data_IF_782656607322
#
_entry.id   IF_782656607322
#
_cell.length_a   1.000
_cell.length_b   1.000
_cell.length_c   1.000
_cell.angle_alpha   90.00
_cell.angle_beta   90.00
_cell.angle_gamma   90.00
#
_symmetry.space_group_name_H-M   'P 1'
#
loop_
_entity.id
_entity.type
_entity.pdbx_description
1 polymer ?
#
# COMPACT_ATOMS: atom_id res chain seq x y z
N UNK A 1 1.66 12.15 -14.30
CA UNK A 1 0.24 12.40 -15.17
C UNK A 1 -0.36 13.77 -14.83
N UNK A 2 0.12 13.64 -12.56
CA UNK A 2 -0.73 14.93 -12.29
C UNK A 2 0.07 15.93 -12.43
N UNK A 3 1.81 16.76 -12.57
CA UNK A 3 2.24 17.38 -12.24
C UNK A 3 1.86 18.11 -14.37
N UNK A 4 1.92 17.04 -15.19
CA UNK A 4 1.92 17.61 -16.53
C UNK A 4 0.63 17.93 -16.41
N UNK A 5 -0.42 17.86 -16.31
CA UNK A 5 -2.21 18.32 -16.07
C UNK A 5 -1.98 19.74 -15.22
N UNK A 6 -1.33 19.95 -14.25
CA UNK A 6 -1.15 21.03 -13.53
C UNK A 6 -0.59 22.15 -14.49
N UNK A 7 0.46 21.42 -14.89
CA UNK A 7 1.36 22.41 -16.07
C UNK A 7 0.50 22.79 -17.00
N UNK A 8 -0.73 21.63 -18.04
CA UNK A 8 -1.65 22.16 -18.80
C UNK A 8 -2.19 23.49 -18.00
N UNK A 9 -3.00 23.29 -17.09
CA UNK A 9 -3.88 23.94 -16.49
C UNK A 9 -3.30 25.87 -16.37
N UNK A 10 -2.00 25.98 -15.68
CA UNK A 10 -1.16 27.19 -15.76
C UNK A 10 -0.53 27.38 -16.83
N UNK A 11 -0.28 26.52 -18.31
CA UNK A 11 0.38 27.47 -18.77
C UNK A 11 -0.76 27.24 -20.36
N UNK A 12 -1.60 26.73 -20.59
CA UNK A 12 -2.66 26.35 -21.81
C UNK A 12 -1.39 25.27 -22.73
N UNK A 13 -0.39 25.07 -22.76
CA UNK A 13 0.56 24.26 -23.93
C UNK A 13 0.17 23.22 -23.93
N UNK A 14 -0.83 22.78 -25.17
CA UNK A 14 -1.50 21.56 -25.16
C UNK A 14 -0.37 20.11 -25.18
N UNK A 15 1.09 20.13 -25.63
CA UNK A 15 1.44 19.15 -25.67
C UNK A 15 2.03 18.22 -23.95
N UNK A 16 1.16 19.67 -22.50
CA UNK A 16 1.48 18.62 -21.45
C UNK A 16 0.29 17.93 -21.41
N UNK A 17 -0.95 18.43 -22.11
CA UNK A 17 -2.11 18.04 -21.95
C UNK A 17 -2.47 16.54 -22.55
N UNK A 18 -1.91 16.54 -23.81
CA UNK A 18 -1.47 15.19 -24.61
C UNK A 18 -0.65 13.95 -24.09
N UNK A 19 0.61 14.66 -23.61
CA UNK A 19 1.13 13.79 -23.25
C UNK A 19 0.58 12.83 -21.69
N UNK A 20 -0.67 13.89 -21.18
CA UNK A 20 -1.05 13.44 -19.27
C UNK A 20 -1.77 12.57 -20.03
N UNK A 21 -3.02 12.45 -21.15
CA UNK A 21 -3.82 11.98 -21.70
C UNK A 21 -3.18 10.41 -21.77
N UNK A 22 -2.19 10.29 -22.50
CA UNK A 22 -1.47 9.62 -23.15
C UNK A 22 -0.76 8.55 -22.11
N UNK A 23 -0.54 8.94 -20.89
CA UNK A 23 -0.35 8.49 -19.94
C UNK A 23 -1.55 7.58 -18.64
N UNK A 24 -2.80 8.36 -18.98
CA UNK A 24 -3.48 8.04 -18.54
C UNK A 24 -4.56 7.20 -18.95
N UNK A 25 -4.36 6.96 -20.35
CA UNK A 25 -4.71 6.00 -21.47
C UNK A 25 -4.26 4.26 -21.71
N UNK A 26 -2.41 4.87 -21.31
CA UNK A 26 -1.81 4.06 -21.20
C UNK A 26 -2.21 2.90 -20.08
N UNK A 27 -2.38 4.12 -18.22
CA UNK A 27 -2.54 3.42 -17.35
C UNK A 27 -3.87 2.32 -16.78
N UNK A 28 -4.78 3.04 -17.83
CA UNK A 28 -6.19 1.70 -17.89
C UNK A 28 -5.97 0.74 -18.21
N UNK A 29 -5.54 0.85 -19.31
CA UNK A 29 -5.25 -0.15 -20.49
C UNK A 29 -4.19 -1.40 -19.72
N UNK A 30 -3.89 -0.79 -18.45
CA UNK A 30 -3.17 -2.29 -17.85
C UNK A 30 -3.39 -2.45 -16.18
N UNK A 31 -4.80 -1.95 -16.00
CA UNK A 31 -5.64 -2.56 -14.91
C UNK A 31 -6.12 -4.02 -15.31
N UNK A 32 -5.47 -5.17 -14.34
CA UNK A 32 -6.00 -6.53 -14.41
C UNK A 32 -7.56 -6.65 -14.58
N UNK A 33 -7.94 -7.83 -15.55
CA UNK A 33 -9.18 -8.00 -15.50
C UNK A 33 -9.95 -9.01 -15.06
N UNK A 34 -9.63 -9.71 -13.89
CA UNK A 34 -9.98 -10.47 -12.51
C UNK A 34 -9.97 -9.68 -11.67
N UNK A 35 -9.49 -8.95 -11.21
CA UNK A 35 -9.67 -7.71 -10.43
C UNK A 35 -9.22 -6.44 -10.42
N UNK A 36 -9.83 -5.74 -10.70
CA UNK A 36 -8.79 -4.44 -11.18
C UNK A 36 -7.77 -3.18 -10.30
N UNK A 37 -6.88 -4.58 -10.05
CA UNK A 37 -6.04 -3.69 -9.44
C UNK A 37 -4.67 -3.49 -10.70
N UNK A 38 -3.17 -3.10 -10.46
CA UNK A 38 -2.28 -2.77 -11.08
C UNK A 38 -1.46 -3.40 -10.38
N UNK A 39 -0.12 -4.03 -11.56
CA UNK A 39 0.94 -4.54 -11.61
C UNK A 39 2.26 -3.05 -10.87
N UNK A 40 2.89 -4.19 -10.27
CA UNK A 40 4.29 -3.12 -9.65
C UNK A 40 4.83 -2.28 -10.61
N UNK A 41 4.93 -2.74 -11.78
CA UNK A 41 5.78 -2.22 -13.12
C UNK A 41 4.70 -2.42 -14.07
N UNK A 42 4.73 -1.76 -15.32
CA UNK A 42 4.37 -1.17 -15.98
C UNK A 42 5.16 -1.15 -17.40
N UNK A 43 5.15 -2.27 -18.49
CA UNK A 43 4.40 -2.97 -17.98
C UNK A 43 4.63 -3.94 -17.52
N UNK A 44 3.68 -5.06 -17.15
CA UNK A 44 4.00 -6.33 -16.43
C UNK A 44 5.18 -7.02 -16.60
N UNK A 45 6.38 -7.52 -16.21
CA UNK A 45 7.19 -7.96 -16.50
C UNK A 45 6.79 -9.61 -16.96
N UNK A 46 7.97 -10.36 -18.09
CA UNK A 46 7.56 -12.05 -18.79
C UNK A 46 7.58 -12.68 -17.08
N UNK A 47 7.20 -13.65 -17.60
CA UNK A 47 7.29 -14.91 -16.54
C UNK A 47 8.12 -15.85 -17.02
N UNK A 48 9.15 -15.06 -18.00
CA UNK A 48 10.25 -15.68 -17.94
C UNK A 48 11.30 -15.38 -16.91
N UNK A 49 11.10 -14.52 -16.59
CA UNK A 49 12.19 -13.73 -15.49
C UNK A 49 12.23 -14.43 -13.97
N UNK A 50 13.26 -14.23 -13.74
CA UNK A 50 13.70 -15.24 -12.45
C UNK A 50 12.71 -15.17 -11.35
N UNK A 51 12.58 -16.08 -10.55
CA UNK A 51 11.38 -15.62 -9.39
C UNK A 51 11.95 -14.31 -8.50
N UNK A 52 12.68 -13.77 -8.14
CA UNK A 52 12.46 -12.53 -7.78
C UNK A 52 12.15 -11.30 -8.36
N UNK A 53 11.71 -11.66 -9.50
CA UNK A 53 11.46 -10.55 -10.33
C UNK A 53 9.08 -10.52 -10.19
N UNK A 54 8.85 -12.09 -10.12
CA UNK A 54 7.66 -12.09 -10.39
C UNK A 54 6.77 -11.42 -9.36
N UNK A 55 6.79 -10.83 -8.14
CA UNK A 55 5.84 -9.86 -7.76
C UNK A 55 5.82 -8.32 -8.72
N UNK A 56 6.64 -8.52 -9.45
CA UNK A 56 6.19 -6.73 -10.39
C UNK A 56 5.02 -7.54 -11.06
N UNK A 57 4.86 -8.32 -11.37
CA UNK A 57 3.31 -8.65 -12.08
C UNK A 57 2.15 -9.04 -11.20
N UNK A 58 2.06 -9.01 -10.14
CA UNK A 58 1.19 -8.95 -9.21
C UNK A 58 0.40 -7.76 -8.81
N UNK A 59 -0.87 -8.07 -8.49
CA UNK A 59 -1.79 -6.82 -8.50
C UNK A 59 -0.88 -6.15 -6.60
N UNK A 60 -0.81 -5.01 -6.89
CA UNK A 60 0.49 -4.56 -5.94
C UNK A 60 -0.89 -3.72 -5.18
N UNK A 61 -0.62 -3.67 -4.08
CA UNK A 61 -0.74 -2.56 -3.03
C UNK A 61 0.09 -1.92 -2.36
N UNK A 62 1.37 -2.52 -2.05
CA UNK A 62 2.92 -2.09 -1.84
C UNK A 62 2.97 -1.01 -2.42
N UNK A 63 3.80 0.20 -1.87
CA UNK A 63 4.25 1.46 -2.43
C UNK A 63 3.25 2.61 -3.16
N UNK A 64 1.91 2.22 -2.72
CA UNK A 64 1.11 3.08 -3.01
C UNK A 64 0.54 2.91 -4.18
N UNK A 65 0.74 1.63 -5.17
CA UNK A 65 0.03 1.44 -6.54
C UNK A 65 -1.00 1.47 -6.54
N UNK A 66 -1.99 0.56 -6.34
CA UNK A 66 -3.37 0.31 -6.71
C UNK A 66 -4.21 1.45 -6.05
N UNK A 67 -3.88 1.95 -4.45
CA UNK A 67 -4.65 2.97 -4.12
C UNK A 67 -4.67 4.53 -4.93
N UNK A 68 -2.65 4.55 -5.07
CA UNK A 68 -2.61 5.99 -5.35
C UNK A 68 -3.32 6.34 -7.07
N UNK A 69 -3.14 5.26 -7.59
CA UNK A 69 -4.00 5.39 -8.81
C UNK A 69 -5.27 5.55 -9.25
N UNK A 70 -5.72 4.53 -8.36
CA UNK A 70 -7.11 4.90 -8.37
C UNK A 70 -7.19 6.29 -7.38
N UNK A 71 -7.14 7.18 -6.40
CA UNK A 71 -6.94 8.85 -6.08
C UNK A 71 -6.64 9.42 -7.34
N UNK A 72 -5.46 9.11 -8.01
CA UNK A 72 -5.27 9.95 -9.48
C UNK A 72 -6.97 9.88 -10.17
N UNK A 73 -7.19 8.85 -10.27
CA UNK A 73 -8.21 8.89 -11.05
C UNK A 73 -9.51 9.14 -10.34
N UNK A 74 -9.91 9.05 -9.21
CA UNK A 74 -10.84 10.07 -8.72
C UNK A 74 -10.06 11.93 -8.99
N UNK A 75 -9.15 12.29 -8.26
CA UNK A 75 -8.84 13.51 -8.92
C UNK A 75 -9.04 13.69 -10.65
N UNK A 76 -9.06 13.18 -11.54
CA UNK A 76 -9.58 13.20 -12.70
C UNK A 76 -11.10 13.32 -12.80
N UNK A 77 -12.13 13.19 -12.34
CA UNK A 77 -13.19 12.71 -12.27
C UNK A 77 -13.54 14.08 -11.33
N UNK A 78 -12.96 14.37 -10.24
CA UNK A 78 -13.18 15.50 -9.73
C UNK A 78 -13.00 17.13 -9.87
N UNK A 79 -12.05 17.05 -10.63
CA UNK A 79 -10.84 18.40 -10.67
C UNK A 79 -11.16 18.76 -12.66
N UNK A 80 -12.30 19.38 -12.98
CA UNK A 80 -12.36 19.85 -14.48
C UNK A 80 -11.52 21.35 -14.38
N UNK A 81 -10.59 21.73 -13.29
CA UNK A 81 -10.18 22.81 -14.17
C UNK A 81 -8.34 22.18 -14.13
N UNK A 82 -8.02 21.30 -13.44
CA UNK A 82 -6.68 20.95 -13.90
C UNK A 82 -6.60 19.92 -15.16
N UNK A 83 -8.02 18.68 -15.22
CA UNK A 83 -8.20 18.13 -15.86
C UNK A 83 -9.13 18.08 -16.99
N UNK A 84 -9.46 19.31 -17.46
CA UNK A 84 -10.47 19.63 -18.38
C UNK A 84 -10.10 19.23 -19.71
N UNK A 85 -9.08 18.69 -20.32
CA UNK A 85 -8.55 18.54 -21.43
C UNK A 85 -8.95 16.77 -21.32
N UNK A 86 -9.54 16.49 -20.51
CA UNK A 86 -9.66 14.63 -20.93
C UNK A 86 -11.39 14.69 -21.44
N UNK A 87 -11.09 13.57 -22.39
CA UNK A 87 -12.31 13.57 -23.28
C UNK A 87 -13.75 12.69 -22.46
N UNK A 88 -14.72 12.96 -22.50
CA UNK A 88 -16.27 12.26 -22.23
C UNK A 88 -15.87 10.64 -21.90
N UNK A 89 -14.94 9.93 -23.36
CA UNK A 89 -14.87 8.38 -23.16
C UNK A 89 -13.68 8.13 -22.55
N UNK A 90 -12.89 9.00 -22.18
CA UNK A 90 -11.51 8.73 -21.25
C UNK A 90 -12.24 8.77 -20.14
N UNK A 91 -13.25 9.94 -19.66
CA UNK A 91 -14.25 10.14 -18.12
C UNK A 91 -14.88 8.86 -17.76
N UNK A 92 -14.99 8.26 -19.00
CA UNK A 92 -16.35 7.04 -18.23
C UNK A 92 -15.42 5.71 -18.04
N UNK A 93 -14.36 5.23 -19.07
CA UNK A 93 -13.65 4.72 -18.34
C UNK A 93 -12.62 4.71 -17.39
N UNK A 94 -12.35 5.79 -17.37
CA UNK A 94 -12.29 6.05 -15.72
C UNK A 94 -12.41 6.03 -14.65
N UNK A 95 -14.17 6.34 -14.62
CA UNK A 95 -15.04 6.15 -13.17
C UNK A 95 -15.35 4.33 -13.55
N UNK A 96 -15.55 3.81 -14.29
CA UNK A 96 -15.69 2.19 -14.46
C UNK A 96 -14.36 1.48 -13.95
N UNK A 97 -12.72 2.07 -14.51
CA UNK A 97 -11.84 1.73 -13.67
C UNK A 97 -11.71 1.82 -12.24
N UNK A 98 -12.25 3.18 -11.33
CA UNK A 98 -12.77 3.28 -10.23
C UNK A 98 -13.45 2.59 -9.51
N UNK A 99 -14.64 2.25 -10.06
CA UNK A 99 -15.96 1.44 -9.45
C UNK A 99 -15.32 -0.03 -9.42
N UNK A 100 -14.78 -0.61 -10.76
CA UNK A 100 -13.95 -2.03 -10.64
C UNK A 100 -12.52 -1.97 -9.61
N UNK A 101 -11.66 -1.29 -9.07
CA UNK A 101 -11.23 -1.25 -8.68
C UNK A 101 -11.28 -0.98 -6.95
N UNK A 102 -12.41 -0.46 -6.75
CA UNK A 102 -12.98 -0.30 -5.00
C UNK A 102 -13.61 -1.82 -4.86
N UNK A 103 -13.77 -2.35 -5.79
CA UNK A 103 -14.87 -3.57 -5.44
C UNK A 103 -13.47 -4.53 -5.47
N UNK A 104 -12.70 -4.00 -6.49
CA UNK A 104 -11.37 -5.09 -5.87
C UNK A 104 -10.33 -5.06 -4.71
N UNK A 105 -10.53 -3.61 -4.43
CA UNK A 105 -9.84 -3.76 -2.88
C UNK A 105 -10.80 -4.45 -2.01
N UNK A 106 -11.88 -4.68 -1.95
CA UNK A 106 -13.25 -5.39 -1.19
C UNK A 106 -13.09 -6.65 -1.16
N UNK A 107 -12.70 -7.04 -2.13
CA UNK A 107 -12.40 -8.29 -2.26
C UNK A 107 -10.75 -8.94 -1.71
N UNK A 108 -9.89 -8.14 -2.00
CA UNK A 108 -8.64 -8.73 -1.60
C UNK A 108 -8.21 -8.07 0.10
N UNK A 109 -8.94 -7.85 0.84
CA UNK A 109 -9.32 -7.57 2.38
C UNK A 109 -9.03 -9.12 2.59
N UNK A 110 -8.13 -9.10 3.65
CA UNK A 110 -7.57 -10.24 4.25
C UNK A 110 -8.65 -11.00 5.06
N UNK A 111 -9.24 -12.24 5.28
CA UNK A 111 -10.19 -12.71 6.45
C UNK A 111 -9.44 -13.81 6.87
N UNK A 112 -9.38 -13.17 8.58
CA UNK A 112 -8.46 -14.65 9.36
C UNK A 112 -10.06 -14.50 10.58
N UNK A 113 -10.60 -15.82 10.98
CA UNK A 113 -11.72 -16.76 11.83
C UNK A 113 -12.66 -15.54 11.05
N UNK A 114 -13.09 -15.81 9.64
CA UNK A 114 -14.11 -14.55 9.18
C UNK A 114 -14.15 -13.27 9.70
N UNK A 115 -13.01 -12.93 10.18
CA UNK A 115 -12.94 -11.67 10.14
C UNK A 115 -12.40 -11.05 9.46
N UNK A 116 -13.02 -9.65 8.52
CA UNK A 116 -12.02 -8.84 7.47
C UNK A 116 -10.77 -8.11 8.51
N UNK A 117 -9.84 -8.39 7.83
CA UNK A 117 -8.21 -7.77 8.48
C UNK A 117 -7.78 -6.34 7.18
N UNK A 118 -6.32 -6.35 7.13
CA UNK A 118 -5.99 -5.78 6.66
C UNK A 118 -5.62 -6.05 5.13
N UNK A 119 -4.52 -5.66 4.16
CA UNK A 119 -4.44 -6.20 2.85
C UNK A 119 -2.81 -7.03 2.81
N UNK A 120 -2.58 -7.70 2.18
CA UNK A 120 -1.44 -7.91 1.60
C UNK A 120 -0.01 -6.51 0.59
N UNK A 121 0.95 -6.60 0.30
CA UNK A 121 1.49 -5.93 -0.13
C UNK A 121 1.11 -6.08 -1.82
N UNK A 122 1.31 -7.53 -1.80
CA UNK A 122 0.94 -7.99 -3.74
C UNK A 122 -0.14 -9.39 -3.21
N UNK A 123 -1.01 -9.57 -4.39
CA UNK A 123 -1.84 -10.59 -4.54
C UNK A 123 -1.53 -11.00 -6.16
N UNK A 124 -1.89 -12.62 -5.91
CA UNK A 124 -1.41 -13.34 -7.22
C UNK A 124 -2.66 -13.05 -8.27
N UNK A 125 -2.74 -12.13 -9.48
CA UNK A 125 -3.50 -11.58 -10.40
C UNK A 125 -4.82 -12.62 -10.79
N UNK A 126 -4.19 -14.06 -10.72
CA UNK A 126 -5.06 -14.91 -10.90
C UNK A 126 -6.07 -15.82 -10.17
N UNK A 127 -4.79 -15.86 -8.82
CA UNK A 127 -5.95 -16.82 -7.89
C UNK A 127 -6.43 -16.03 -6.77
N UNK A 128 -5.92 -14.00 -6.76
CA UNK A 128 -6.62 -13.37 -5.63
C UNK A 128 -5.68 -13.68 -4.52
N UNK A 129 -5.09 -14.19 -4.34
CA UNK A 129 -4.13 -15.32 -2.99
C UNK A 129 -3.03 -13.75 -2.48
N UNK A 130 -2.26 -13.61 -1.50
CA UNK A 130 -1.36 -12.77 -1.24
C UNK A 130 -0.30 -13.81 -1.34
N UNK A 131 0.89 -12.86 -1.99
CA UNK A 131 1.86 -13.23 -2.59
C UNK A 131 3.34 -12.78 -2.21
N UNK A 132 4.23 -13.09 -1.73
CA UNK A 132 5.26 -12.00 -1.52
C UNK A 132 5.94 -11.43 -2.18
N UNK A 133 6.77 -10.34 -2.02
CA UNK A 133 7.54 -9.21 -3.07
C UNK A 133 8.97 -9.74 -3.13
N UNK A 134 10.04 -9.55 -2.20
CA UNK A 134 11.33 -9.40 -2.64
C UNK A 134 11.39 -10.72 -1.46
N UNK A 135 12.91 -11.05 -1.68
CA UNK A 135 12.89 -12.45 -1.14
C UNK A 135 12.42 -12.43 0.09
N UNK A 136 13.07 -11.75 1.22
CA UNK A 136 12.40 -11.63 2.51
C UNK A 136 11.34 -10.82 2.83
N UNK A 137 10.55 -10.14 2.30
CA UNK A 137 9.06 -9.72 2.12
C UNK A 137 8.18 -11.02 1.90
N UNK A 138 7.62 -11.60 3.13
CA UNK A 138 7.25 -12.83 2.87
C UNK A 138 5.50 -12.71 2.43
N UNK A 139 5.06 -13.52 2.25
CA UNK A 139 3.39 -13.37 2.44
C UNK A 139 2.54 -12.70 3.32
N UNK A 140 2.06 -11.58 3.76
CA UNK A 140 1.59 -11.39 5.04
C UNK A 140 0.33 -10.20 5.02
N UNK A 141 0.11 -9.95 6.17
CA UNK A 141 -1.01 -8.60 6.27
C UNK A 141 -0.07 -7.96 6.45
N UNK A 142 0.31 -6.46 5.86
CA UNK A 142 1.12 -5.48 5.84
C UNK A 142 0.44 -4.27 6.65
N UNK A 143 0.73 -3.75 7.68
CA UNK A 143 0.23 -2.85 8.50
C UNK A 143 0.36 -1.20 7.83
N UNK A 144 1.57 -0.59 6.75
CA UNK A 144 1.79 -0.06 6.42
C UNK A 144 0.98 0.69 4.86
N UNK A 145 0.49 -0.55 4.29
CA UNK A 145 0.10 -1.18 2.84
C UNK A 145 -1.49 -0.83 3.33
N UNK A 146 -2.05 -1.63 4.24
CA UNK A 146 -2.93 -1.70 5.13
C UNK A 146 -3.22 0.27 5.33
N UNK A 147 -2.98 0.80 5.52
CA UNK A 147 -3.10 2.07 5.90
C UNK A 147 -3.10 3.00 4.58
N UNK A 148 -2.32 2.61 3.71
CA UNK A 148 -2.40 3.81 2.88
C UNK A 148 -3.51 3.16 1.87
N UNK A 149 -4.23 1.48 2.01
CA UNK A 149 -5.37 1.66 1.09
C UNK A 149 -6.91 2.33 2.40
N UNK A 150 -6.37 2.02 3.32
CA UNK A 150 -7.52 2.30 4.50
C UNK A 150 -7.53 4.22 4.46
N UNK A 151 -6.26 5.18 4.12
CA UNK A 151 -6.53 6.53 3.46
C UNK A 151 -7.25 6.61 2.22
N UNK A 152 -6.77 6.13 1.15
CA UNK A 152 -7.46 5.60 0.05
C UNK A 152 -9.08 5.39 0.17
N UNK A 153 -9.89 4.89 1.32
CA UNK A 153 -11.34 4.37 1.33
C UNK A 153 -11.94 5.62 2.23
N UNK A 154 -11.10 6.07 2.77
CA UNK A 154 -12.08 7.22 3.54
C UNK A 154 -11.80 8.45 2.91
N UNK A 155 -10.78 8.85 2.09
CA UNK A 155 -11.63 9.72 1.34
C UNK A 155 -12.12 9.86 0.49
N UNK A 156 -13.16 8.59 0.04
CA UNK A 156 -14.52 8.21 -0.54
C UNK A 156 -15.18 9.37 -0.21
N UNK A 157 -16.08 10.39 -0.79
CA UNK A 157 -17.02 11.09 -0.08
C UNK A 157 -18.06 10.63 -0.12
N UNK A 158 -18.89 9.70 -0.60
CA UNK A 158 -20.35 8.87 -0.16
C UNK A 158 -19.52 7.23 0.01
N UNK A 159 -19.06 6.58 0.04
CA UNK A 159 -18.85 5.35 0.19
C UNK A 159 -19.70 4.66 0.60
N UNK A 160 -19.80 2.84 -0.03
CA UNK A 160 -20.90 2.25 0.14
C UNK A 160 -20.77 1.80 2.03
N UNK A 161 -22.14 0.59 1.79
CA UNK A 161 -21.85 0.57 3.58
C UNK A 161 -20.90 -0.54 3.50
N UNK A 162 -20.35 -1.40 2.75
CA UNK A 162 -19.19 -2.18 2.40
C UNK A 162 -18.09 -1.75 2.54
N UNK A 163 -17.36 -0.51 1.82
CA UNK A 163 -16.31 0.31 1.90
C UNK A 163 -16.54 0.72 3.44
N UNK A 164 -17.97 1.23 4.06
CA UNK A 164 -17.55 1.36 5.59
C UNK A 164 -17.43 0.77 6.37
N UNK A 165 -17.92 -0.77 6.34
CA UNK A 165 -17.36 -1.58 6.84
C UNK A 165 -16.21 -2.70 6.97
N UNK A 166 -15.54 -2.56 5.75
CA UNK A 166 -14.33 -2.37 5.61
C UNK A 166 -13.56 -1.62 6.16
N UNK A 167 -13.32 -0.26 5.73
CA UNK A 167 -12.69 0.42 6.90
C UNK A 167 -12.74 0.24 8.36
N UNK A 168 -13.88 -0.14 8.78
CA UNK A 168 -13.86 -0.43 10.66
C UNK A 168 -13.67 -1.57 10.67
N UNK A 169 -13.26 -2.74 9.78
CA UNK A 169 -13.06 -3.91 10.60
C UNK A 169 -10.92 -3.98 10.45
N UNK A 170 -10.82 -2.96 8.96
CA UNK A 170 -9.51 -2.90 9.18
C UNK A 170 -8.92 -2.18 10.32
N UNK A 171 -9.90 -1.41 10.61
CA UNK A 171 -9.09 -0.12 11.35
C UNK A 171 -9.01 -1.07 12.52
N UNK A 172 -10.07 -1.94 13.42
CA UNK A 172 -9.94 -2.57 14.56
C UNK A 172 -8.75 -3.41 14.47
N UNK A 173 -8.36 -3.76 13.51
CA UNK A 173 -7.48 -5.08 13.25
C UNK A 173 -6.16 -4.27 13.19
N UNK A 174 -5.74 -3.07 12.72
CA UNK A 174 -4.50 -1.84 13.29
C UNK A 174 -4.71 -2.05 14.80
N UNK A 175 -5.38 -1.44 15.29
CA UNK A 175 -5.49 -1.48 16.87
C UNK A 175 -5.14 -3.14 17.66
N UNK A 176 -5.84 -3.43 17.27
CA UNK A 176 -5.55 -5.12 17.75
C UNK A 176 -3.88 -5.69 17.60
N UNK A 177 -3.50 -4.79 16.41
CA UNK A 177 -2.06 -5.66 16.45
C UNK A 177 -0.42 -4.31 16.65
N UNK A 178 -1.12 -3.56 17.05
CA UNK A 178 -0.21 -2.57 17.77
C UNK A 178 0.74 -3.57 18.76
N UNK A 179 1.72 -3.11 19.09
CA UNK A 179 2.69 -3.52 19.86
C UNK A 179 2.89 -2.55 21.02
N UNK A 180 3.59 -3.28 21.89
CA UNK A 180 3.91 -2.07 23.18
C UNK A 180 5.22 -2.48 23.96
N UNK A 181 5.38 -1.52 24.57
CA UNK A 181 6.60 -2.31 25.78
C UNK A 181 8.06 -2.03 25.18
N UNK A 182 8.38 -1.51 23.99
CA UNK A 182 9.80 -1.36 23.30
C UNK A 182 9.92 -0.57 22.63
N UNK A 183 11.24 -0.01 22.09
CA UNK A 183 11.03 0.65 20.56
C UNK A 183 12.10 0.28 20.33
N UNK A 184 12.41 0.53 19.02
CA UNK A 184 13.57 -0.06 17.74
C UNK A 184 14.89 1.40 17.68
N UNK A 185 15.90 1.05 18.46
CA UNK A 185 16.49 2.05 18.60
C UNK A 185 17.52 2.01 17.30
N UNK A 186 18.67 3.28 17.01
CA UNK A 186 19.65 3.41 16.04
C UNK A 186 20.73 3.84 16.42
N UNK A 187 21.96 3.19 16.71
CA UNK A 187 23.18 3.27 17.50
C UNK A 187 24.25 3.16 16.26
N UNK A 188 25.14 3.64 17.03
CA UNK A 188 26.52 3.72 16.01
C UNK A 188 27.18 2.24 16.04
N UNK A 189 27.74 2.02 14.97
CA UNK A 189 28.30 0.69 14.48
C UNK A 189 29.30 0.76 13.59
N UNK A 190 30.81 -0.02 13.49
CA UNK A 190 31.38 -0.20 12.24
C UNK A 190 31.06 -0.02 11.16
N UNK A 191 31.47 0.62 9.99
CA UNK A 191 31.03 0.46 8.74
C UNK A 191 30.88 -0.93 8.18
N UNK A 192 29.82 -1.66 7.36
CA UNK A 192 29.94 -2.41 6.53
C UNK A 192 29.18 -2.24 5.38
N UNK A 193 29.95 -2.45 3.71
CA UNK A 193 30.00 -2.32 2.62
C UNK A 193 28.75 -3.73 2.52
N UNK A 194 27.32 -3.24 2.25
CA UNK A 194 26.32 -4.50 1.04
C UNK A 194 26.54 -4.30 0.06
N UNK A 195 26.08 -5.67 -0.70
CA UNK A 195 25.85 -5.43 -2.26
C UNK A 195 24.84 -3.91 -2.45
N UNK A 196 23.49 -3.79 -1.64
CA UNK A 196 22.58 -2.33 -2.36
C UNK A 196 23.05 -1.29 -1.46
N UNK A 197 23.79 -1.44 -0.02
CA UNK A 197 24.20 -0.28 0.83
C UNK A 197 25.35 -0.38 1.31
N UNK A 198 26.01 0.64 2.45
CA UNK A 198 26.89 0.34 3.15
C UNK A 198 25.89 1.41 4.12
N UNK A 199 26.70 0.91 5.71
CA UNK A 199 26.02 1.33 7.21
C UNK A 199 27.43 1.54 7.54
N UNK A 200 27.26 2.93 8.97
CA UNK A 200 27.76 3.06 9.67
C UNK A 200 26.89 3.11 11.41
N UNK A 201 25.83 2.51 11.35
CA UNK A 201 25.02 2.02 11.75
C UNK A 201 24.14 0.83 12.13
N UNK A 202 23.69 0.73 13.06
CA UNK A 202 22.57 -0.95 13.33
C UNK A 202 21.30 -0.50 14.22
N UNK A 203 20.52 -1.07 14.21
CA UNK A 203 19.14 -1.26 14.88
C UNK A 203 18.76 -2.50 15.84
N UNK A 204 18.61 -2.08 17.17
CA UNK A 204 17.86 -3.02 17.87
C UNK A 204 16.88 -2.85 18.62
N UNK A 205 16.38 -3.87 19.04
CA UNK A 205 15.16 -3.52 20.50
C UNK A 205 15.67 -2.92 21.17
N UNK A 206 14.95 -2.19 22.51
CA UNK A 206 14.96 -1.66 23.19
C UNK A 206 13.79 -2.07 24.18
N UNK A 207 13.81 -2.78 25.54
CA UNK A 207 12.53 -2.71 26.39
C UNK A 207 12.20 -1.10 26.76
N UNK A 208 11.16 -0.50 26.85
CA UNK A 208 10.27 0.37 27.38
C UNK A 208 9.05 0.71 27.27
N UNK A 209 8.88 0.31 28.77
CA UNK A 209 7.15 0.44 28.53
C UNK A 209 6.13 1.84 28.17
N UNK A 210 7.11 2.88 28.89
CA UNK A 210 6.27 4.09 28.17
C UNK A 210 6.82 4.15 26.32
N UNK A 211 7.49 3.54 25.53
CA UNK A 211 7.35 3.89 24.17
C UNK A 211 6.19 4.07 23.64
N UNK A 212 5.71 5.17 22.62
CA UNK A 212 4.42 4.66 22.00
C UNK A 212 4.30 3.26 21.19
N UNK A 213 2.83 3.07 20.91
CA UNK A 213 2.69 1.55 20.22
C UNK A 213 3.37 2.02 18.91
N UNK A 214 3.68 0.47 18.51
CA UNK A 214 4.63 0.46 16.92
C UNK A 214 3.95 -0.76 16.66
N UNK A 215 4.08 -1.04 15.42
CA UNK A 215 3.67 -2.10 14.27
C UNK A 215 4.73 -2.63 13.69
N UNK A 216 4.65 -4.09 13.83
CA UNK A 216 5.35 -4.97 12.75
C UNK A 216 4.98 -4.40 11.03
N UNK A 217 6.02 -4.38 10.07
CA UNK A 217 5.10 -4.21 8.72
C UNK A 217 4.69 -5.55 8.06
N UNK A 218 4.81 -6.60 8.92
CA UNK A 218 4.82 -8.09 8.49
C UNK A 218 3.66 -9.12 9.71
N UNK A 219 2.84 -9.45 9.23
CA UNK A 219 2.13 -10.24 9.83
C UNK A 219 1.48 -11.33 9.41
N UNK A 220 1.52 -12.25 10.02
CA UNK A 220 1.12 -13.86 9.56
C UNK A 220 -0.12 -13.86 9.09
N UNK A 221 -0.59 -14.44 7.76
CA UNK A 221 -2.36 -14.94 7.46
C UNK A 221 -3.05 -15.72 8.21
N UNK A 222 -2.79 -16.75 8.92
CA UNK A 222 -3.33 -17.62 9.71
C UNK A 222 -3.51 -16.84 11.32
N UNK A 223 -2.23 -16.37 11.99
CA UNK A 223 -2.30 -16.19 13.54
C UNK A 223 -2.03 -14.98 13.63
N UNK A 224 -1.60 -13.97 12.71
CA UNK A 224 -1.57 -12.30 13.00
C UNK A 224 -0.24 -12.92 13.58
N UNK A 225 0.89 -13.45 13.70
CA UNK A 225 2.08 -13.31 14.28
C UNK A 225 2.90 -12.49 13.59
N UNK A 226 3.90 -11.94 14.43
CA UNK A 226 5.07 -10.94 13.38
C UNK A 226 5.85 -11.63 12.63
N UNK A 227 6.03 -11.26 11.34
CA UNK A 227 6.89 -11.83 10.65
C UNK A 227 7.84 -11.32 10.27
N UNK A 228 9.30 -11.61 10.61
CA UNK A 228 10.50 -11.17 10.21
C UNK A 228 11.63 -12.39 9.70
N UNK A 229 12.06 -11.85 8.65
CA UNK A 229 12.57 -12.60 7.50
C UNK A 229 14.35 -12.21 7.16
N UNK A 230 15.19 -13.16 6.73
CA UNK A 230 16.61 -13.08 6.59
C UNK A 230 16.49 -12.72 4.78
N UNK A 231 17.63 -12.34 4.33
CA UNK A 231 17.40 -12.26 2.70
C UNK A 231 17.13 -13.07 1.79
N UNK A 232 17.44 -14.00 2.56
CA UNK A 232 16.93 -15.70 1.65
C UNK A 232 15.92 -16.39 1.85
N UNK A 233 15.06 -15.11 2.74
CA UNK A 233 13.53 -15.75 2.39
C UNK A 233 12.90 -16.51 3.94
N UNK A 234 14.16 -16.59 4.70
CA UNK A 234 14.18 -17.80 6.01
C UNK A 234 13.46 -16.86 6.88
N UNK A 235 11.89 -16.96 7.90
CA UNK A 235 11.60 -16.48 8.73
C UNK A 235 12.94 -16.48 10.11
N UNK A 236 12.87 -15.83 10.60
CA UNK A 236 13.55 -15.82 12.25
C UNK A 236 12.53 -15.42 13.21
N UNK A 237 12.79 -15.57 14.44
CA UNK A 237 11.93 -15.47 15.75
C UNK A 237 12.10 -14.19 15.92
N UNK A 238 13.19 -13.62 16.26
CA UNK A 238 13.81 -12.65 17.17
C UNK A 238 14.06 -11.31 15.99
N UNK A 239 14.41 -10.14 16.63
CA UNK A 239 14.55 -9.02 15.71
C UNK A 239 16.52 -9.07 15.73
N UNK A 240 17.08 -9.46 16.56
CA UNK A 240 18.40 -9.79 16.47
C UNK A 240 18.86 -10.77 15.60
N UNK A 241 18.26 -12.03 15.26
CA UNK A 241 18.56 -12.87 14.30
C UNK A 241 18.23 -12.41 13.08
N UNK A 242 17.93 -10.68 12.48
CA UNK A 242 17.49 -10.26 11.42
C UNK A 242 19.08 -9.98 11.06
N UNK A 243 19.72 -10.28 10.03
CA UNK A 243 21.06 -10.09 9.43
C UNK A 243 21.20 -8.29 9.67
N UNK A 244 22.02 -7.61 9.78
CA UNK A 244 22.65 -6.48 10.20
C UNK A 244 21.83 -5.43 8.20
N UNK A 245 22.42 -6.33 7.36
CA UNK A 245 22.04 -5.83 6.09
C UNK A 245 20.50 -5.72 5.99
N UNK A 246 19.32 -6.40 6.81
CA UNK A 246 18.09 -6.36 6.28
C UNK A 246 17.48 -5.23 7.75
N UNK A 247 18.33 -5.48 9.14
CA UNK A 247 17.85 -4.37 9.81
C UNK A 247 18.38 -2.88 9.67
N UNK A 248 19.24 -2.79 9.05
CA UNK A 248 19.55 -1.63 8.47
C UNK A 248 18.94 -0.88 6.81
N UNK A 249 18.52 -1.54 6.37
CA UNK A 249 18.07 -1.50 4.58
C UNK A 249 17.05 -1.71 4.99
N UNK A 250 16.28 -2.03 5.87
CA UNK A 250 14.54 -2.01 6.02
C UNK A 250 13.88 -2.09 7.09
N UNK A 251 12.17 -1.37 6.85
CA UNK A 251 11.78 -1.03 8.33
C UNK A 251 10.90 -1.85 9.04
N UNK A 252 11.33 -3.12 9.68
CA UNK A 252 10.74 -4.12 9.90
C UNK A 252 9.78 -4.03 11.10
N UNK A 253 9.92 -2.77 11.94
CA UNK A 253 8.85 -2.37 12.99
C UNK A 253 8.28 -0.24 12.21
N UNK A 254 7.77 0.10 12.85
CA UNK A 254 7.37 1.35 12.34
C UNK A 254 6.17 2.28 13.37
N UNK A 255 5.92 3.43 12.71
CA UNK A 255 4.83 3.90 13.52
C UNK A 255 3.96 4.42 12.59
N UNK A 256 3.34 3.00 11.77
CA UNK A 256 2.83 3.27 10.25
C UNK A 256 1.13 3.80 10.42
N UNK A 257 0.76 2.99 11.30
CA UNK A 257 -1.34 3.04 12.02
C UNK A 257 -0.99 4.37 12.61
N UNK A 258 -0.23 5.27 13.71
CA UNK A 258 -0.21 5.94 14.65
C UNK A 258 -1.18 7.37 13.59
N UNK A 259 -0.43 7.84 12.78
CA UNK A 259 -1.59 9.28 12.33
C UNK A 259 -2.98 9.08 11.71
N UNK A 260 -3.00 7.71 11.21
CA UNK A 260 -4.72 7.42 10.83
C UNK A 260 -5.18 7.27 11.98
N UNK A 261 -4.96 6.32 12.85
CA UNK A 261 -5.97 6.34 13.93
C UNK A 261 -5.68 7.12 14.97
N UNK A 262 -5.20 8.33 15.18
CA UNK A 262 -4.77 9.18 16.16
C UNK A 262 -5.82 10.20 15.02
N UNK A 263 -6.21 10.72 14.08
CA UNK A 263 -6.50 11.90 13.28
C UNK A 263 -7.08 11.28 12.27
N UNK A 264 -6.69 10.65 11.38
CA UNK A 264 -7.65 10.42 10.00
C UNK A 264 -8.88 9.90 10.22
N UNK A 265 -8.86 8.59 10.70
CA UNK A 265 -9.96 7.71 11.02
C UNK A 265 -11.09 8.71 11.93
N UNK A 266 -10.82 9.04 13.05
CA UNK A 266 -11.48 10.14 13.81
C UNK A 266 -12.47 11.02 13.47
N UNK A 267 -11.23 11.43 12.11
CA UNK A 267 -12.09 13.02 11.72
C UNK A 267 -13.51 12.08 10.32
N UNK A 268 -13.06 11.44 9.71
CA UNK A 268 -13.82 10.65 8.69
C UNK A 268 -15.01 10.37 9.55
N UNK A 269 -15.03 9.49 10.87
CA UNK A 269 -15.97 9.29 11.62
C UNK A 269 -16.67 10.24 12.17
N UNK A 270 -16.29 11.41 12.19
CA UNK A 270 -17.03 12.91 12.49
C UNK A 270 -17.59 13.03 10.97
N UNK A 271 -16.99 13.04 9.79
CA UNK A 271 -17.47 13.81 8.31
C UNK A 271 -18.81 12.45 8.28
N UNK A 272 -18.65 11.28 8.45
CA UNK A 272 -19.67 10.29 8.43
C UNK A 272 -21.05 10.60 9.28
N UNK A 273 -20.61 10.57 10.63
CA UNK A 273 -21.93 10.99 11.17
C UNK A 273 -22.46 12.73 11.22
N UNK A 274 -21.83 13.30 10.34
CA UNK A 274 -22.80 14.03 9.84
C UNK A 274 -23.61 14.75 8.64
N UNK A 275 -23.16 13.61 8.02
CA UNK A 275 -24.05 12.94 6.84
C UNK A 275 -25.29 11.79 7.16
N UNK A 276 -25.71 11.49 8.30
CA UNK A 276 -26.84 11.10 8.71
C UNK A 276 -27.82 11.47 9.08
#
# INVERSE_FOLDING_TARGET
>A
MEYLSQAWAELGDKRYSDAALLGIRYTLNQQYKVCAGWPHTIPPKSITETENTSYQRSITNADDVTSGILRMFRNILGDKKTYGFVDSETLTLISDAVSKGDQCLLELQIVQNGIKTGWAGQYNPETLTPVGGRSFELPGILSEETVGVLEYLTSIDNPSPEIIKSINDATQWLENSALTGFKVVKFEAPEEKYAWHSSKWDRRIESDPSAPRIWARFYDLNDNSVILANRDGKRVAKYEDIARERRTGYGWYGYYAEEYLSKTYPEWVKKMALKQ
#
